data_IF_623894129409
#
_entry.id   IF_623894129409
#
_cell.length_a   1.000
_cell.length_b   1.000
_cell.length_c   1.000
_cell.angle_alpha   90.00
_cell.angle_beta   90.00
_cell.angle_gamma   90.00
#
_symmetry.space_group_name_H-M   'P 1'
#
loop_
_entity.id
_entity.type
_entity.pdbx_description
1 polymer ?
#
# COMPACT_ATOMS: atom_id res chain seq x y z
N UNK A 1 -35.66 -15.94 -17.21
CA UNK A 1 -34.28 -15.33 -17.62
C UNK A 1 -33.98 -14.23 -16.40
N UNK A 2 -34.70 -13.45 -15.84
CA UNK A 2 -34.23 -12.50 -14.22
C UNK A 2 -34.39 -13.51 -13.30
N UNK A 3 -35.43 -14.17 -13.05
CA UNK A 3 -35.14 -15.05 -11.99
C UNK A 3 -34.53 -16.38 -12.16
N UNK A 4 -33.90 -16.50 -13.36
CA UNK A 4 -32.80 -17.63 -13.54
C UNK A 4 -31.55 -17.06 -13.19
N UNK A 5 -31.25 -15.81 -13.59
CA UNK A 5 -29.92 -15.06 -13.31
C UNK A 5 -29.87 -15.19 -11.60
N UNK A 6 -31.06 -14.40 -10.82
CA UNK A 6 -30.93 -14.46 -9.78
C UNK A 6 -30.54 -15.58 -9.13
N UNK A 7 -30.94 -16.65 -9.25
CA UNK A 7 -30.93 -18.44 -8.47
C UNK A 7 -29.44 -18.93 -9.40
N UNK A 8 -29.36 -17.89 -10.14
CA UNK A 8 -27.43 -18.69 -10.62
C UNK A 8 -26.69 -17.68 -9.43
N UNK A 9 -26.84 -16.76 -8.98
CA UNK A 9 -25.70 -16.14 -8.01
C UNK A 9 -26.21 -16.65 -6.42
N UNK A 10 -24.81 -16.87 -5.47
CA UNK A 10 -24.92 -17.22 -4.78
C UNK A 10 -24.44 -15.78 -3.37
N UNK A 11 -24.92 -15.39 -2.19
CA UNK A 11 -25.11 -14.39 -2.14
C UNK A 11 -24.98 -14.68 -0.62
N UNK A 12 -23.84 -14.15 0.01
CA UNK A 12 -23.47 -14.11 1.67
C UNK A 12 -23.68 -13.15 2.46
N UNK A 13 -24.46 -13.70 3.46
CA UNK A 13 -25.01 -13.20 4.27
C UNK A 13 -24.90 -13.81 6.03
N UNK A 14 -24.70 -12.56 6.50
CA UNK A 14 -24.57 -13.23 8.46
C UNK A 14 -25.94 -13.74 8.46
N UNK A 15 -25.08 -14.68 9.36
CA UNK A 15 -26.15 -16.09 10.04
C UNK A 15 -27.63 -14.96 11.25
N UNK A 16 -27.11 -13.83 11.73
CA UNK A 16 -28.30 -12.81 12.20
C UNK A 16 -28.62 -12.15 11.10
N UNK A 17 -28.40 -12.31 10.04
CA UNK A 17 -29.65 -11.18 9.46
C UNK A 17 -30.82 -10.75 9.54
N UNK A 18 -31.62 -9.60 9.10
CA UNK A 18 -33.05 -9.64 9.79
C UNK A 18 -33.83 -10.61 8.62
N UNK A 19 -35.16 -10.49 8.79
CA UNK A 19 -36.00 -11.09 8.09
C UNK A 19 -36.70 -10.21 7.06
N UNK A 20 -36.49 -8.85 6.96
CA UNK A 20 -36.68 -7.68 5.81
C UNK A 20 -35.49 -8.21 4.62
N UNK A 21 -34.36 -7.85 5.21
CA UNK A 21 -33.32 -8.46 3.69
C UNK A 21 -33.38 -10.07 3.04
N UNK A 22 -33.73 -10.89 4.35
CA UNK A 22 -33.83 -12.00 3.46
C UNK A 22 -35.03 -12.13 2.76
N UNK A 23 -35.93 -11.80 3.31
CA UNK A 23 -36.86 -11.27 2.08
C UNK A 23 -36.41 -10.71 0.70
N UNK A 24 -35.80 -9.96 0.61
CA UNK A 24 -35.31 -8.80 -0.56
C UNK A 24 -34.44 -9.94 -1.19
N UNK A 25 -34.05 -10.57 -0.43
CA UNK A 25 -32.84 -12.09 -1.40
C UNK A 25 -33.39 -13.54 -1.64
N UNK A 26 -35.22 -13.31 -1.26
CA UNK A 26 -35.09 -14.82 -1.54
C UNK A 26 -35.30 -15.28 -2.83
N UNK A 27 -35.04 -14.61 -3.90
CA UNK A 27 -34.73 -15.04 -5.20
C UNK A 27 -33.39 -15.33 -5.74
N UNK A 28 -32.42 -15.41 -4.86
CA UNK A 28 -30.74 -15.76 -4.65
C UNK A 28 -30.58 -17.28 -4.22
N UNK A 29 -29.40 -17.70 -4.50
CA UNK A 29 -29.18 -18.96 -3.71
C UNK A 29 -28.24 -18.30 -2.56
N UNK A 30 -28.72 -18.56 -0.77
CA UNK A 30 -28.50 -17.43 0.13
C UNK A 30 -27.08 -18.55 1.14
N UNK A 31 -26.26 -17.78 1.05
CA UNK A 31 -25.29 -19.14 2.06
C UNK A 31 -25.22 -18.13 3.61
N UNK A 32 -24.73 -18.40 4.18
CA UNK A 32 -24.89 -18.13 5.84
C UNK A 32 -23.56 -17.87 5.92
N UNK A 33 -23.12 -17.40 6.85
CA UNK A 33 -21.50 -16.87 7.45
C UNK A 33 -21.94 -16.37 9.10
N UNK A 34 -20.59 -16.92 9.98
CA UNK A 34 -20.53 -15.92 11.05
C UNK A 34 -19.22 -14.68 10.90
N UNK A 35 -19.41 -14.10 12.07
CA UNK A 35 -18.39 -13.36 11.79
C UNK A 35 -16.80 -14.11 12.38
N UNK A 36 -16.81 -15.24 13.13
CA UNK A 36 -16.43 -16.02 13.33
C UNK A 36 -15.40 -16.63 12.46
N UNK A 37 -16.12 -17.13 11.21
CA UNK A 37 -15.39 -17.54 10.18
C UNK A 37 -14.61 -17.12 9.30
N UNK A 38 -13.86 -18.12 9.21
CA UNK A 38 -12.00 -17.56 8.72
C UNK A 38 -13.08 -17.93 6.83
N UNK A 39 -12.99 -16.42 6.01
CA UNK A 39 -13.13 -16.75 4.70
C UNK A 39 -12.22 -17.38 3.57
N UNK A 40 -12.58 -18.37 3.60
CA UNK A 40 -11.48 -19.75 2.75
C UNK A 40 -12.02 -19.76 1.30
N UNK A 41 -11.91 -21.05 1.32
CA UNK A 41 -11.61 -21.32 -0.50
C UNK A 41 -13.27 -21.67 -0.68
N UNK A 42 -14.19 -22.00 0.51
CA UNK A 42 -15.15 -22.11 0.10
C UNK A 42 -16.29 -21.19 -0.47
N UNK A 43 -15.66 -19.81 0.04
CA UNK A 43 -16.46 -18.60 -0.32
C UNK A 43 -16.11 -18.34 -1.70
N UNK A 44 -15.13 -18.78 -3.22
CA UNK A 44 -14.66 -18.84 -4.20
C UNK A 44 -16.16 -19.10 -4.93
N UNK A 45 -17.17 -18.92 -4.76
CA UNK A 45 -18.30 -19.31 -5.73
C UNK A 45 -19.28 -18.26 -4.69
N UNK A 46 -18.73 -17.35 -4.09
CA UNK A 46 -19.75 -16.51 -3.81
C UNK A 46 -19.70 -15.07 -4.58
N UNK A 47 -20.57 -14.85 -4.94
CA UNK A 47 -20.77 -13.61 -6.06
C UNK A 47 -20.92 -12.31 -5.51
N UNK A 48 -22.07 -11.93 -4.10
CA UNK A 48 -21.58 -10.86 -3.33
C UNK A 48 -21.68 -11.31 -1.70
N UNK A 49 -20.92 -10.59 -1.18
CA UNK A 49 -21.80 -10.21 0.47
C UNK A 49 -22.35 -9.14 0.66
N UNK A 50 -24.04 -9.33 1.55
CA UNK A 50 -24.70 -8.30 1.53
C UNK A 50 -24.54 -8.38 3.23
N UNK A 51 -24.15 -7.24 3.85
CA UNK A 51 -23.55 -7.25 4.88
C UNK A 51 -25.35 -6.74 6.13
N UNK A 52 -26.03 -7.23 7.01
CA UNK A 52 -27.31 -6.28 7.54
C UNK A 52 -26.21 -5.30 8.96
N UNK A 53 -26.43 -4.16 8.97
CA UNK A 53 -26.09 -3.54 9.89
C UNK A 53 -27.57 -2.54 10.42
N UNK A 54 -27.62 -3.07 11.57
CA UNK A 54 -28.78 -2.40 12.23
C UNK A 54 -28.20 -1.76 13.49
N UNK A 55 -28.21 -0.76 13.82
CA UNK A 55 -27.91 0.25 15.07
C UNK A 55 -28.67 0.11 15.93
N UNK A 56 -29.86 -0.65 15.76
CA UNK A 56 -30.96 -0.43 16.83
C UNK A 56 -31.71 -2.16 17.28
N UNK A 57 -30.75 -3.58 16.28
CA UNK A 57 -30.97 -4.70 16.45
C UNK A 57 -30.22 -5.77 16.33
N UNK A 58 -28.70 -5.49 15.98
CA UNK A 58 -28.08 -6.50 15.74
C UNK A 58 -26.93 -6.03 16.38
N UNK A 59 -26.25 -7.43 16.80
CA UNK A 59 -25.27 -6.96 18.21
C UNK A 59 -24.50 -6.77 17.49
N UNK A 60 -24.20 -6.28 16.14
CA UNK A 60 -22.44 -5.41 15.70
C UNK A 60 -22.29 -3.80 15.31
N UNK A 61 -21.36 -4.04 15.75
CA UNK A 61 -20.72 -2.08 15.71
C UNK A 61 -19.87 -2.14 14.20
N UNK A 62 -19.75 -0.50 14.09
CA UNK A 62 -19.02 -0.40 13.13
C UNK A 62 -17.58 -0.93 12.72
N UNK A 63 -17.03 -1.16 14.32
CA UNK A 63 -15.91 -1.84 14.43
C UNK A 63 -15.95 -3.38 13.68
N UNK A 64 -16.89 -4.03 13.88
CA UNK A 64 -17.29 -5.21 13.96
C UNK A 64 -17.17 -5.34 12.61
N UNK A 65 -18.08 -4.79 11.69
CA UNK A 65 -18.35 -4.60 10.43
C UNK A 65 -17.05 -4.45 9.73
N UNK A 66 -15.99 -3.22 9.62
CA UNK A 66 -14.89 -3.36 9.07
C UNK A 66 -14.02 -4.59 9.18
N UNK A 67 -14.02 -5.10 10.23
CA UNK A 67 -13.00 -6.46 10.56
C UNK A 67 -14.03 -7.70 10.00
N UNK A 68 -14.91 -7.62 9.37
CA UNK A 68 -15.45 -8.48 9.12
C UNK A 68 -15.46 -8.21 7.28
N UNK A 69 -15.10 -7.04 7.11
CA UNK A 69 -14.55 -6.66 5.58
C UNK A 69 -13.32 -7.04 5.40
N UNK A 70 -12.62 -6.27 6.04
CA UNK A 70 -10.95 -7.12 6.43
C UNK A 70 -10.85 -8.42 6.04
N UNK A 71 -11.74 -9.28 6.92
CA UNK A 71 -11.39 -10.35 6.56
C UNK A 71 -11.54 -10.89 5.37
N UNK A 72 -13.23 -10.59 4.50
CA UNK A 72 -12.88 -11.01 3.08
C UNK A 72 -11.61 -9.94 2.18
N UNK A 73 -11.26 -8.98 2.42
CA UNK A 73 -10.03 -8.77 1.72
C UNK A 73 -8.58 -9.42 1.81
N UNK A 74 -8.65 -9.83 3.17
CA UNK A 74 -7.60 -10.30 3.23
C UNK A 74 -7.40 -11.69 2.27
N UNK A 75 -8.61 -12.57 1.98
CA UNK A 75 -8.62 -13.52 1.56
C UNK A 75 -8.31 -13.40 -0.19
N UNK A 76 -7.31 -14.33 -0.76
CA UNK A 76 -7.06 -14.31 -2.55
C UNK A 76 -8.26 -14.80 -2.89
N UNK A 77 -9.21 -15.44 -2.44
CA UNK A 77 -10.40 -15.99 -3.17
C UNK A 77 -11.47 -14.85 -2.73
N UNK A 78 -12.10 -13.60 -2.06
CA UNK A 78 -12.64 -12.86 -2.16
C UNK A 78 -12.25 -11.71 -1.96
N UNK A 79 -11.23 -11.09 -2.28
CA UNK A 79 -10.65 -9.68 -2.23
C UNK A 79 -11.37 -8.89 -3.05
N UNK A 80 -11.95 -9.42 -4.54
CA UNK A 80 -12.31 -8.64 -5.29
C UNK A 80 -13.94 -8.98 -5.45
N UNK A 81 -14.80 -9.86 -4.32
CA UNK A 81 -15.95 -10.24 -3.81
C UNK A 81 -16.47 -8.78 -4.12
N UNK A 82 -17.97 -8.24 -4.12
CA UNK A 82 -18.50 -7.21 -4.05
C UNK A 82 -19.23 -7.29 -2.44
N UNK A 83 -18.97 -6.28 -1.78
CA UNK A 83 -19.77 -6.22 -0.75
C UNK A 83 -20.74 -4.85 -0.50
N UNK A 84 -22.41 -5.58 0.13
CA UNK A 84 -22.78 -4.17 0.21
C UNK A 84 -23.43 -4.22 1.63
N UNK A 85 -23.98 -2.98 1.55
CA UNK A 85 -24.39 -2.79 3.17
C UNK A 85 -26.03 -2.19 3.55
N UNK A 86 -26.75 -2.65 4.08
CA UNK A 86 -27.84 -1.61 4.12
C UNK A 86 -28.01 -0.36 4.70
N UNK A 87 -26.70 0.01 5.22
CA UNK A 87 -27.03 1.21 5.57
C UNK A 87 -25.94 2.48 5.12
N UNK A 88 -26.31 3.36 4.89
CA UNK A 88 -25.48 4.66 4.28
C UNK A 88 -24.05 4.79 4.86
N UNK A 89 -24.29 4.50 6.05
CA UNK A 89 -23.15 4.52 6.73
C UNK A 89 -21.63 4.34 6.52
N UNK A 90 -21.78 3.05 6.12
CA UNK A 90 -21.04 2.16 5.81
C UNK A 90 -20.73 1.62 4.66
N UNK A 91 -21.19 2.50 3.86
CA UNK A 91 -20.24 2.60 2.19
C UNK A 91 -19.25 3.39 1.61
N UNK A 92 -18.35 4.08 2.59
CA UNK A 92 -16.88 4.14 2.63
C UNK A 92 -16.38 2.90 2.83
N UNK A 93 -16.89 1.89 3.64
CA UNK A 93 -16.09 0.38 3.59
C UNK A 93 -16.65 -0.77 2.55
N UNK A 94 -18.08 -0.29 2.56
CA UNK A 94 -18.62 -1.18 1.20
C UNK A 94 -18.98 -0.76 -0.01
N UNK A 95 -19.07 -1.34 -1.28
CA UNK A 95 -19.24 -0.79 -2.37
C UNK A 95 -20.54 0.10 -2.61
N UNK A 96 -21.75 0.16 -2.26
CA UNK A 96 -22.50 0.93 -1.95
C UNK A 96 -24.08 0.28 -1.21
N UNK A 97 -25.17 1.32 -0.97
CA UNK A 97 -25.99 0.55 -0.28
C UNK A 97 -26.57 -0.45 -0.86
N UNK A 98 -26.95 -1.58 -0.39
CA UNK A 98 -28.09 -2.05 -0.85
C UNK A 98 -29.27 -1.60 -0.84
N UNK A 99 -30.08 -1.79 -2.03
CA UNK A 99 -31.38 -1.20 -2.19
C UNK A 99 -32.38 -2.75 -2.16
N UNK A 100 -32.46 -3.16 -3.69
CA UNK A 100 -32.85 -4.26 -4.46
C UNK A 100 -31.67 -4.96 -4.70
N UNK A 101 -33.02 -6.28 -5.27
CA UNK A 101 -31.88 -7.25 -5.92
C UNK A 101 -31.76 -6.97 -7.64
N UNK A 102 -32.63 -6.16 -8.17
CA UNK A 102 -32.43 -5.51 -9.29
C UNK A 102 -31.00 -4.18 -9.90
N UNK A 103 -30.52 -3.73 -8.37
CA UNK A 103 -29.12 -3.33 -8.55
C UNK A 103 -28.18 -4.35 -7.88
N UNK A 104 -28.31 -4.38 -6.82
CA UNK A 104 -27.05 -5.81 -6.80
C UNK A 104 -26.83 -6.55 -8.31
N UNK A 105 -27.81 -6.80 -9.13
CA UNK A 105 -27.61 -7.26 -10.30
C UNK A 105 -26.96 -6.72 -10.78
N UNK A 106 -27.24 -5.41 -11.66
CA UNK A 106 -26.17 -4.58 -12.16
C UNK A 106 -24.71 -4.21 -11.89
N UNK A 107 -24.60 -3.93 -10.66
CA UNK A 107 -23.40 -3.99 -9.97
C UNK A 107 -22.72 -5.25 -10.01
N UNK A 108 -23.12 -6.39 -9.25
CA UNK A 108 -21.90 -7.37 -9.69
C UNK A 108 -21.89 -7.77 -11.18
N UNK A 109 -22.72 -7.63 -12.60
CA UNK A 109 -22.52 -7.40 -13.46
C UNK A 109 -21.18 -6.55 -14.07
N UNK A 110 -21.49 -5.65 -13.61
CA UNK A 110 -20.26 -4.25 -13.67
C UNK A 110 -19.04 -4.84 -13.54
N UNK A 111 -19.17 -5.14 -12.48
CA UNK A 111 -17.94 -5.25 -11.63
C UNK A 111 -17.21 -6.50 -12.07
N UNK A 112 -17.84 -7.82 -12.19
CA UNK A 112 -17.55 -8.78 -12.64
C UNK A 112 -16.65 -8.49 -14.04
N UNK A 113 -17.32 -7.76 -14.94
CA UNK A 113 -16.83 -7.26 -16.11
C UNK A 113 -15.34 -6.62 -16.09
N UNK A 114 -15.21 -5.35 -15.34
CA UNK A 114 -13.84 -5.17 -14.62
C UNK A 114 -12.86 -6.12 -14.46
N UNK A 115 -13.49 -7.01 -13.41
CA UNK A 115 -12.32 -7.95 -13.00
C UNK A 115 -12.25 -8.79 -14.13
N UNK A 116 -12.99 -9.71 -15.14
CA UNK A 116 -12.73 -10.11 -16.33
C UNK A 116 -11.66 -9.50 -17.08
N UNK A 117 -11.40 -7.84 -17.30
CA UNK A 117 -10.93 -7.43 -17.73
C UNK A 117 -9.38 -7.22 -17.49
N UNK A 118 -9.44 -7.15 -16.03
CA UNK A 118 -8.01 -6.91 -15.39
C UNK A 118 -7.18 -8.32 -15.31
N UNK A 119 -7.94 -9.63 -14.93
CA UNK A 119 -7.27 -11.18 -15.11
C UNK A 119 -6.76 -11.47 -16.20
N UNK A 120 -7.54 -10.47 -17.79
CA UNK A 120 -6.92 -10.75 -18.63
C UNK A 120 -5.41 -10.48 -19.12
N UNK A 121 -4.88 -9.22 -17.79
CA UNK A 121 -3.83 -8.61 -18.04
C UNK A 121 -2.82 -9.19 -17.03
N UNK A 122 -3.06 -9.32 -15.78
CA UNK A 122 -2.40 -9.82 -14.96
C UNK A 122 -2.15 -11.39 -15.08
N UNK A 123 -0.83 -10.80 -15.00
CA UNK A 123 0.49 -12.06 -15.73
C UNK A 123 1.32 -12.97 -14.51
N UNK A 124 0.64 -12.46 -13.33
CA UNK A 124 1.27 -13.19 -12.05
C UNK A 124 0.53 -13.28 -10.89
N UNK A 125 -0.61 -14.32 -10.81
CA UNK A 125 -2.05 -14.34 -9.89
C UNK A 125 -1.08 -14.58 -8.66
N UNK A 126 0.09 -14.97 -8.68
CA UNK A 126 0.45 -15.60 -6.98
C UNK A 126 0.91 -14.17 -6.22
N UNK A 127 1.26 -13.30 -7.09
CA UNK A 127 2.03 -11.79 -6.02
C UNK A 127 0.35 -11.79 -5.68
N UNK A 128 -0.29 -11.26 -6.17
CA UNK A 128 -2.06 -11.31 -5.55
C UNK A 128 -2.39 -12.02 -4.92
N UNK A 129 -2.01 -13.03 -4.29
CA UNK A 129 -2.73 -14.11 -3.56
C UNK A 129 -1.90 -14.02 -2.19
N UNK A 130 -0.59 -13.19 -2.58
CA UNK A 130 -0.11 -13.36 -1.25
C UNK A 130 0.39 -11.89 -0.46
N UNK A 131 0.02 -10.87 -1.51
CA UNK A 131 0.43 -9.52 -1.09
C UNK A 131 -0.99 -8.33 -1.21
N UNK A 132 -1.24 -8.38 0.32
CA UNK A 132 -2.34 -7.13 0.69
C UNK A 132 -2.57 -6.01 -0.55
N UNK A 133 -1.36 -5.43 -0.73
CA UNK A 133 -0.99 -4.10 -1.59
C UNK A 133 -1.36 -4.18 -2.58
N UNK A 134 -0.95 -5.34 -3.25
CA UNK A 134 -1.49 -6.32 -4.88
C UNK A 134 -2.89 -6.24 -4.71
N UNK A 135 -3.55 -6.83 -4.08
CA UNK A 135 -4.89 -7.23 -3.95
C UNK A 135 -5.36 -5.67 -3.69
N UNK A 136 -4.98 -4.52 -3.02
CA UNK A 136 -5.81 -3.21 -3.01
C UNK A 136 -5.56 -3.14 -4.40
N UNK A 137 -4.93 -2.68 -4.97
CA UNK A 137 -4.42 -1.93 -6.29
C UNK A 137 -5.63 -2.77 -7.47
N UNK A 138 -5.60 -3.89 -7.55
CA UNK A 138 -6.34 -4.47 -8.41
C UNK A 138 -7.58 -3.84 -7.71
N UNK A 139 -7.82 -4.18 -6.67
CA UNK A 139 -9.24 -3.92 -6.03
C UNK A 139 -9.78 -2.19 -6.69
N UNK A 140 -8.74 -1.50 -6.49
CA UNK A 140 -9.12 0.09 -6.59
C UNK A 140 -9.40 -0.05 -8.28
N UNK A 141 -8.28 -0.64 -8.84
CA UNK A 141 -8.59 -0.57 -10.51
C UNK A 141 -9.54 -1.33 -11.61
N UNK A 142 -10.24 -2.49 -10.61
CA UNK A 142 -11.76 -3.30 -11.17
C UNK A 142 -13.01 -1.86 -10.91
N UNK A 143 -12.80 -0.73 -9.93
CA UNK A 143 -13.47 0.21 -8.95
C UNK A 143 -13.10 1.36 -9.50
N UNK A 144 -12.27 1.80 -10.55
CA UNK A 144 -11.93 2.97 -10.83
C UNK A 144 -12.96 3.72 -11.22
N UNK A 145 -14.42 3.52 -11.77
CA UNK A 145 -15.14 4.51 -12.11
C UNK A 145 -16.19 4.71 -10.93
N UNK A 146 -16.39 4.07 -9.76
CA UNK A 146 -16.75 4.27 -8.69
C UNK A 146 -16.80 4.29 -7.74
N UNK A 147 -15.00 4.26 -7.33
CA UNK A 147 -14.34 4.88 -6.51
C UNK A 147 -13.45 5.26 -6.68
N UNK A 148 -13.05 6.50 -5.62
CA UNK A 148 -11.81 6.89 -4.83
C UNK A 148 -11.26 7.22 -3.44
N UNK A 149 -9.87 7.17 -4.03
CA UNK A 149 -9.08 6.94 -1.90
C UNK A 149 -9.91 8.31 -1.82
N UNK A 150 -10.67 8.17 -1.14
CA UNK A 150 -11.22 9.46 -0.56
C UNK A 150 -11.39 9.13 1.27
N UNK A 151 -10.94 10.07 1.96
CA UNK A 151 -10.92 10.13 3.23
C UNK A 151 -11.75 10.55 4.19
N UNK A 152 -12.02 9.87 5.26
CA UNK A 152 -13.00 9.89 5.81
C UNK A 152 -12.46 9.99 7.54
N UNK A 153 -14.01 10.83 8.19
CA UNK A 153 -12.88 11.43 9.80
C UNK A 153 -12.79 9.89 10.56
N UNK A 154 -11.79 9.37 11.42
CA UNK A 154 -11.59 8.76 12.15
C UNK A 154 -10.69 9.15 12.93
N UNK A 155 -11.57 9.46 14.71
CA UNK A 155 -10.97 9.84 15.95
C UNK A 155 -9.88 8.90 16.61
N UNK A 156 -9.77 7.75 15.67
CA UNK A 156 -9.05 6.76 16.71
C UNK A 156 -7.45 6.96 15.75
N UNK A 157 -7.63 7.75 14.63
CA UNK A 157 -6.45 7.42 14.17
C UNK A 157 -5.72 9.18 14.51
N UNK A 158 -4.17 9.36 14.57
CA UNK A 158 -3.81 10.19 15.01
C UNK A 158 -4.01 11.61 13.79
N UNK A 159 -3.78 11.16 12.75
CA UNK A 159 -4.44 12.35 12.30
C UNK A 159 -5.80 12.56 11.92
N UNK A 160 -6.73 12.30 13.07
CA UNK A 160 -7.95 12.42 12.65
C UNK A 160 -8.70 11.67 11.26
N UNK A 161 -7.92 11.60 10.31
CA UNK A 161 -8.48 10.99 9.05
C UNK A 161 -7.87 9.77 8.64
N UNK A 162 -8.98 8.54 8.23
CA UNK A 162 -8.62 7.67 7.43
C UNK A 162 -8.89 7.36 6.59
N UNK A 163 -8.46 6.51 5.43
CA UNK A 163 -9.38 6.11 3.83
C UNK A 163 -9.54 4.79 3.84
N UNK A 164 -11.10 5.06 4.28
CA UNK A 164 -11.92 3.70 4.65
C UNK A 164 -11.56 2.44 3.56
N UNK A 165 -11.85 2.50 2.53
CA UNK A 165 -10.88 1.50 1.57
C UNK A 165 -9.65 0.73 1.49
N UNK A 166 -8.47 1.60 2.07
CA UNK A 166 -7.75 1.00 2.62
C UNK A 166 -7.15 0.50 4.16
N UNK A 167 -8.58 1.25 5.04
CA UNK A 167 -8.58 0.33 6.43
C UNK A 167 -8.60 -1.14 5.84
N UNK A 168 -9.85 -1.42 5.16
CA UNK A 168 -9.99 -2.83 5.58
C UNK A 168 -9.03 -3.37 4.44
N UNK A 169 -7.73 -3.21 4.06
CA UNK A 169 -7.01 -4.31 3.17
C UNK A 169 -5.56 -4.01 4.04
N UNK A 170 -5.37 -3.05 4.64
CA UNK A 170 -3.84 -2.90 5.77
C UNK A 170 -4.11 -4.45 6.53
N UNK A 171 -3.58 -5.30 6.90
CA UNK A 171 -3.33 -6.05 7.66
C UNK A 171 -1.69 -5.59 8.70
N UNK A 172 -1.00 -5.03 8.69
CA UNK A 172 0.04 -4.20 9.24
C UNK A 172 -0.37 -3.41 10.38
N UNK A 173 0.00 -3.29 11.66
CA UNK A 173 -0.36 -2.94 12.69
C UNK A 173 0.45 -1.72 12.93
N UNK A 174 1.42 -1.73 11.96
CA UNK A 174 2.44 -0.18 11.97
C UNK A 174 2.54 0.17 10.77
N UNK A 175 1.56 -0.05 9.87
CA UNK A 175 1.46 0.53 8.27
C UNK A 175 1.14 2.03 8.46
N UNK A 176 2.26 2.45 7.98
CA UNK A 176 2.32 4.12 7.72
C UNK A 176 1.50 4.54 6.19
N UNK A 177 0.23 5.33 6.63
CA UNK A 177 -0.82 5.53 5.46
C UNK A 177 0.08 6.74 4.53
N UNK A 178 0.86 7.83 5.44
CA UNK A 178 1.12 8.45 4.28
C UNK A 178 2.37 8.79 3.13
N UNK A 179 3.21 7.55 4.24
CA UNK A 179 4.30 6.88 3.13
C UNK A 179 3.84 6.67 2.03
N UNK A 180 3.29 5.37 2.44
CA UNK A 180 2.80 4.53 1.09
C UNK A 180 2.16 5.71 -0.02
N UNK A 181 0.79 6.31 0.59
CA UNK A 181 0.28 7.26 -0.39
C UNK A 181 0.92 8.12 -1.23
N UNK A 182 2.27 8.28 -0.29
CA UNK A 182 3.27 9.41 -1.09
C UNK A 182 3.96 8.54 -2.18
N UNK A 183 3.96 7.33 -1.94
CA UNK A 183 4.92 6.28 -2.85
C UNK A 183 4.05 6.28 -4.06
N UNK A 184 2.37 5.90 -3.99
CA UNK A 184 1.85 5.51 -4.81
C UNK A 184 1.64 6.74 -5.97
N UNK A 185 1.77 7.92 -5.13
CA UNK A 185 2.06 9.14 -6.12
C UNK A 185 3.00 9.30 -6.70
N UNK A 186 4.27 9.16 -6.57
CA UNK A 186 5.29 9.58 -7.33
C UNK A 186 5.72 8.67 -8.15
N UNK A 187 4.88 6.93 -8.16
CA UNK A 187 5.14 5.75 -8.98
C UNK A 187 3.59 6.59 -10.19
N UNK A 188 2.85 7.61 -9.80
CA UNK A 188 1.94 7.81 -10.68
C UNK A 188 0.92 7.11 -10.93
N UNK A 189 0.23 6.01 -9.54
CA UNK A 189 -0.61 5.19 -9.72
C UNK A 189 -1.61 5.90 -9.13
N UNK A 190 -1.48 6.79 -8.29
CA UNK A 190 -2.55 7.97 -7.95
C UNK A 190 -2.48 9.30 -8.59
N UNK A 191 -3.24 10.20 -8.22
CA UNK A 191 -3.71 11.48 -8.80
C UNK A 191 -4.11 12.51 -7.43
N UNK A 192 -4.02 13.58 -7.32
CA UNK A 192 -4.60 14.56 -6.79
C UNK A 192 -6.36 14.62 -7.08
N UNK A 193 -6.82 14.50 -6.32
CA UNK A 193 -8.47 14.65 -6.64
C UNK A 193 -9.08 16.16 -6.24
N UNK A 194 -9.29 15.88 -5.07
CA UNK A 194 -9.76 17.19 -4.35
C UNK A 194 -8.79 17.38 -3.30
N UNK A 195 -8.91 18.57 -2.38
CA UNK A 195 -8.64 18.92 -0.77
C UNK A 195 -9.61 18.58 0.05
N UNK A 196 -10.17 18.27 0.79
CA UNK A 196 -10.78 17.78 2.11
C UNK A 196 -10.90 18.46 2.61
N UNK A 197 -9.66 18.59 3.76
CA UNK A 197 -9.64 19.06 4.51
C UNK A 197 -7.80 19.55 5.03
N UNK A 198 -7.78 20.86 5.14
CA UNK A 198 -6.48 21.11 5.55
C UNK A 198 -6.57 21.55 7.46
N UNK A 199 -5.71 21.55 7.93
CA UNK A 199 -5.78 21.91 9.69
C UNK A 199 -4.11 22.36 10.27
N UNK A 200 -3.70 22.63 11.15
CA UNK A 200 -2.39 22.82 11.94
C UNK A 200 -2.52 21.81 13.00
N UNK A 201 -0.99 21.15 13.00
CA UNK A 201 -0.66 20.44 14.24
C UNK A 201 0.42 20.19 14.84
N UNK A 202 0.99 20.08 15.74
CA UNK A 202 1.77 20.21 16.72
C UNK A 202 2.82 19.47 16.20
N UNK A 203 4.17 20.40 15.66
CA UNK A 203 4.92 20.31 15.37
C UNK A 203 5.92 18.83 16.23
N UNK A 204 5.88 18.89 17.43
CA UNK A 204 6.49 17.71 18.09
C UNK A 204 5.99 17.07 17.94
N UNK A 205 4.62 16.62 18.31
CA UNK A 205 3.92 15.53 18.51
C UNK A 205 2.95 14.64 17.54
N UNK A 206 2.50 15.95 16.40
CA UNK A 206 1.47 15.57 15.45
C UNK A 206 0.10 15.75 16.08
N UNK A 207 0.13 16.17 17.15
CA UNK A 207 -1.34 16.23 18.07
C UNK A 207 -2.26 17.51 17.43
N UNK A 208 -3.43 17.21 17.07
CA UNK A 208 -4.03 18.06 16.71
C UNK A 208 -5.31 19.12 17.71
N UNK A 209 -4.76 18.46 19.16
CA UNK A 209 -5.14 19.12 19.95
C UNK A 209 -4.86 21.06 20.56
N UNK A 210 -4.80 22.00 20.00
CA UNK A 210 -4.33 23.01 20.36
C UNK A 210 -5.30 24.14 20.67
N UNK A 211 -4.57 24.94 21.53
CA UNK A 211 -5.24 25.81 21.98
C UNK A 211 -4.26 27.12 21.44
N UNK A 212 -4.80 28.39 20.79
CA UNK A 212 -4.57 29.05 20.37
C UNK A 212 -4.70 30.28 21.19
N UNK A 213 -4.01 31.18 21.26
CA UNK A 213 -3.98 32.96 21.89
C UNK A 213 -2.67 33.71 21.22
N UNK A 214 -3.63 34.86 21.66
CA UNK A 214 -2.14 35.78 21.05
C UNK A 214 -1.91 36.85 22.30
N UNK A 215 -0.40 36.83 22.28
CA UNK A 215 0.68 37.57 22.75
C UNK A 215 0.75 39.09 22.62
N UNK A 216 1.37 39.53 23.35
CA UNK A 216 2.28 40.74 23.07
C UNK A 216 3.10 40.19 22.54
N UNK A 217 3.80 41.22 22.05
CA UNK A 217 5.28 41.21 21.11
C UNK A 217 6.57 41.13 22.27
N UNK A 218 6.17 41.95 23.21
CA UNK A 218 7.59 42.88 24.09
C UNK A 218 7.66 41.88 25.04
N UNK A 219 6.03 41.45 25.99
CA UNK A 219 6.65 40.69 26.87
C UNK A 219 5.78 39.32 27.34
N UNK A 220 5.38 38.61 26.28
CA UNK A 220 4.62 37.48 25.67
C UNK A 220 3.01 37.13 26.51
N UNK A 221 2.86 38.33 27.17
CA UNK A 221 1.51 38.19 27.74
C UNK A 221 0.22 37.93 26.97
N UNK A 222 -0.54 37.35 27.70
CA UNK A 222 -1.83 37.13 27.08
C UNK A 222 -3.50 38.03 27.40
N UNK A 223 -2.80 39.32 28.15
CA UNK A 223 -3.60 40.23 28.88
C UNK A 223 -3.52 41.03 27.94
N UNK A 224 -4.57 41.25 26.80
CA UNK A 224 -4.07 42.39 25.93
C UNK A 224 -5.62 42.87 25.34
N UNK A 225 -5.64 44.12 25.24
CA UNK A 225 -7.10 44.75 24.71
C UNK A 225 -6.90 45.47 23.63
N UNK A 226 -8.17 45.46 23.02
CA UNK A 226 -8.11 45.85 20.97
C UNK A 226 -8.98 47.26 21.30
N UNK A 227 -8.24 48.23 20.71
CA UNK A 227 -9.25 49.70 20.54
C UNK A 227 -8.94 50.41 21.96
N UNK A 228 -8.02 50.14 22.84
CA UNK A 228 -7.41 51.49 24.07
C UNK A 228 -7.18 52.16 23.80
N UNK A 229 -6.28 52.75 22.63
CA UNK A 229 -6.17 53.62 21.83
C UNK A 229 -6.92 54.79 21.21
N UNK A 230 -7.74 55.66 21.31
CA UNK A 230 -8.45 56.37 20.88
C UNK A 230 -7.69 57.15 19.21
N UNK A 231 -6.68 57.08 19.02
CA UNK A 231 -6.11 57.86 18.12
C UNK A 231 -5.59 56.22 16.98
N UNK A 232 -5.77 54.94 17.50
CA UNK A 232 -5.26 54.07 16.86
C UNK A 232 -6.12 52.87 17.33
N UNK A 233 -7.89 52.63 16.69
CA UNK A 233 -8.64 51.72 17.22
C UNK A 233 -8.66 50.06 16.99
N UNK A 234 -7.67 50.07 16.09
CA UNK A 234 -7.21 48.89 15.43
C UNK A 234 -5.85 48.38 15.88
N UNK A 235 -5.68 49.07 17.15
CA UNK A 235 -4.26 48.53 17.71
C UNK A 235 -5.06 47.42 19.13
N UNK A 236 -3.55 47.11 19.21
CA UNK A 236 -3.52 46.32 20.79
C UNK A 236 -2.93 46.99 21.90
N UNK A 237 -3.17 47.16 22.92
CA UNK A 237 -2.38 47.43 24.20
C UNK A 237 -2.62 46.43 25.30
N UNK A 238 -1.00 46.18 25.83
CA UNK A 238 -0.73 45.00 26.72
C UNK A 238 -1.17 46.19 27.92
N UNK A 239 -1.75 45.19 28.86
CA UNK A 239 -2.24 45.70 29.89
C UNK A 239 -0.81 45.55 31.80
N UNK A 240 0.15 44.67 30.47
CA UNK A 240 1.54 44.33 31.62
C UNK A 240 2.10 45.03 31.45
N UNK A 241 2.41 45.81 30.20
CA UNK A 241 3.91 46.28 29.77
C UNK A 241 3.63 47.39 29.27
N UNK A 242 2.16 47.85 29.13
CA UNK A 242 1.31 49.20 28.29
C UNK A 242 1.79 49.16 27.08
N UNK A 243 2.66 48.38 26.67
CA UNK A 243 3.06 48.35 25.16
C UNK A 243 1.51 48.63 24.06
N UNK A 244 1.77 49.50 23.16
CA UNK A 244 0.49 49.60 21.64
C UNK A 244 1.40 49.10 20.58
N UNK A 245 0.44 48.26 20.41
CA UNK A 245 0.98 47.54 18.68
C UNK A 245 -0.28 47.11 18.22
N UNK A 246 0.26 46.78 16.55
CA UNK A 246 -0.87 46.62 15.81
C UNK A 246 -1.32 45.06 15.38
N UNK A 247 0.06 44.28 15.72
CA UNK A 247 0.15 43.06 15.50
C UNK A 247 0.58 42.12 16.42
N UNK A 248 -0.37 41.55 17.27
CA UNK A 248 0.26 40.57 18.16
C UNK A 248 0.91 39.06 17.87
N UNK A 249 1.69 38.57 18.49
CA UNK A 249 1.64 37.51 18.12
C UNK A 249 1.11 36.14 18.56
N UNK A 250 0.70 35.45 17.62
CA UNK A 250 -0.03 34.01 17.39
C UNK A 250 0.41 32.98 17.70
N UNK A 251 -0.01 32.41 18.45
CA UNK A 251 1.09 31.54 19.06
C UNK A 251 -0.10 29.71 19.23
N UNK A 252 0.31 28.89 19.45
CA UNK A 252 -0.25 27.71 19.78
C UNK A 252 0.29 26.68 21.15
N UNK A 253 -0.22 26.27 21.99
CA UNK A 253 -0.02 25.71 22.43
C UNK A 253 -0.39 23.82 22.55
N UNK A 254 0.07 22.86 22.80
CA UNK A 254 -0.32 21.92 21.96
C UNK A 254 -0.94 21.36 23.82
N UNK A 255 -1.83 20.33 23.98
CA UNK A 255 -2.29 20.09 25.09
C UNK A 255 -1.62 18.69 25.59
N UNK A 256 -1.22 18.16 24.60
CA UNK A 256 -0.66 16.67 24.66
C UNK A 256 0.92 16.82 25.37
N UNK A 257 1.83 17.37 24.11
CA UNK A 257 2.98 17.89 24.72
C UNK A 257 3.84 19.36 25.30
N UNK A 258 2.49 20.09 25.52
CA UNK A 258 2.94 21.30 25.99
C UNK A 258 3.40 21.85 24.97
N UNK A 259 4.17 21.54 23.73
CA UNK A 259 5.00 22.74 22.80
C UNK A 259 3.88 23.75 22.51
N UNK A 260 4.80 24.75 22.87
CA UNK A 260 4.55 26.23 22.44
C UNK A 260 5.01 26.32 21.14
N UNK A 261 4.26 26.82 20.35
CA UNK A 261 4.90 27.70 18.62
C UNK A 261 4.34 28.59 18.17
N UNK A 262 5.07 29.02 17.53
CA UNK A 262 4.32 30.45 16.72
C UNK A 262 3.13 30.07 15.76
N UNK A 263 2.15 30.45 15.68
CA UNK A 263 1.24 30.16 14.67
C UNK A 263 2.02 29.89 12.83
N UNK A 264 2.58 30.86 12.37
CA UNK A 264 3.40 30.75 11.57
C UNK A 264 4.28 29.61 11.16
N UNK A 265 4.99 29.41 12.37
CA UNK A 265 6.07 27.95 12.15
C UNK A 265 5.20 26.72 12.17
N UNK A 266 3.77 26.59 13.05
CA UNK A 266 2.87 25.24 12.46
C UNK A 266 3.23 24.28 11.50
N UNK A 267 3.23 22.89 11.51
CA UNK A 267 3.03 22.44 10.26
C UNK A 267 1.53 22.51 9.89
N UNK A 268 0.92 22.24 8.41
CA UNK A 268 0.29 21.72 7.95
C UNK A 268 -0.01 20.60 7.51
N UNK A 269 -1.25 19.80 7.72
CA UNK A 269 -1.81 18.85 6.89
C UNK A 269 -2.73 18.80 6.19
N UNK A 270 -2.70 18.26 5.33
CA UNK A 270 -3.44 18.28 3.81
C UNK A 270 -4.11 16.87 3.58
N UNK A 271 -5.56 16.80 4.16
CA UNK A 271 -6.30 15.66 3.77
C UNK A 271 -6.60 15.40 2.49
N UNK A 272 -6.42 15.19 1.63
CA UNK A 272 -6.52 14.89 0.16
C UNK A 272 -7.14 13.40 -0.40
N UNK A 273 -8.35 13.76 -1.35
CA UNK A 273 -9.09 12.91 -1.81
C UNK A 273 -8.14 12.35 -3.61
N UNK A 274 -7.98 11.13 -3.51
CA UNK A 274 -7.07 10.94 -4.60
C UNK A 274 -8.09 10.18 -5.39
N UNK A 275 -7.77 10.17 -6.97
CA UNK A 275 -8.28 9.40 -8.06
C UNK A 275 -7.04 8.43 -8.56
N UNK A 276 -7.30 7.32 -9.65
CA UNK A 276 -6.28 6.77 -10.05
C UNK A 276 -6.02 7.04 -11.37
N UNK A 277 -4.68 6.94 -11.94
CA UNK A 277 -3.91 7.22 -13.17
C UNK A 277 -4.75 6.72 -14.34
N UNK A 278 -4.19 6.89 -15.39
CA UNK A 278 -4.73 5.62 -16.43
C UNK A 278 -3.38 5.35 -17.15
N UNK A 279 -1.89 5.62 -15.69
CA UNK A 279 -0.77 4.36 -15.72
C UNK A 279 -1.15 3.29 -14.64
N UNK A 280 -1.91 4.02 -13.85
CA UNK A 280 -2.52 2.45 -12.64
C UNK A 280 -2.40 1.23 -13.23
N UNK A 281 -3.34 1.26 -14.01
CA UNK A 281 -3.58 -0.35 -15.00
C UNK A 281 -2.61 -0.91 -15.55
N UNK A 282 -1.49 0.29 -15.98
CA UNK A 282 -0.07 -0.25 -16.44
C UNK A 282 0.86 -0.95 -16.05
N UNK A 283 0.60 -0.05 -14.47
CA UNK A 283 1.99 -0.86 -13.42
C UNK A 283 1.24 -1.82 -12.80
N UNK A 284 -0.14 -1.98 -12.68
CA UNK A 284 -0.73 -3.19 -12.59
C UNK A 284 0.03 -4.70 -13.94
N UNK A 285 0.01 -4.09 -14.70
CA UNK A 285 -0.37 -4.94 -15.54
C UNK A 285 1.36 -5.76 -16.04
N UNK A 286 2.11 -4.29 -15.52
CA UNK A 286 3.64 -4.69 -15.90
C UNK A 286 4.27 -5.42 -14.60
N UNK A 287 3.22 -6.65 -14.11
CA UNK A 287 3.88 -6.91 -12.56
C UNK A 287 3.70 -5.74 -11.54
N UNK A 288 2.72 -5.63 -10.87
CA UNK A 288 2.05 -5.63 -9.04
C UNK A 288 3.54 -5.42 -8.69
N UNK A 289 3.93 -4.03 -8.63
CA UNK A 289 4.69 -3.74 -7.62
C UNK A 289 5.80 -4.56 -7.13
N UNK A 290 7.01 -4.03 -6.82
CA UNK A 290 8.08 -4.66 -6.29
C UNK A 290 7.66 -3.60 -4.79
N UNK A 291 6.58 -3.60 -3.89
CA UNK A 291 6.99 -3.10 -2.78
C UNK A 291 7.59 -3.71 -1.75
N UNK A 292 9.05 -3.58 -2.29
CA UNK A 292 10.28 -3.33 -1.27
C UNK A 292 11.39 -2.13 -2.60
N UNK A 293 10.71 -1.25 -3.44
CA UNK A 293 11.84 -0.82 -4.50
C UNK A 293 11.90 1.10 -3.36
N UNK A 294 11.86 0.80 -2.34
CA UNK A 294 13.15 2.13 -2.25
C UNK A 294 14.58 1.88 -1.90
N UNK A 295 14.86 0.83 -1.45
CA UNK A 295 16.06 0.11 -1.20
C UNK A 295 16.72 -0.53 -2.82
N UNK A 296 16.22 -0.75 -4.00
CA UNK A 296 16.96 -1.33 -5.02
C UNK A 296 16.88 -0.31 -5.94
N UNK A 297 16.25 0.82 -6.67
CA UNK A 297 15.82 1.59 -7.45
C UNK A 297 17.08 2.56 -7.91
N UNK A 298 17.89 2.26 -6.40
CA UNK A 298 19.54 3.24 -6.90
C UNK A 298 20.33 1.78 -7.31
N UNK A 299 20.28 0.88 -7.00
CA UNK A 299 21.09 -0.47 -7.21
C UNK A 299 20.85 -0.85 -8.43
N UNK A 300 21.20 -0.36 -10.02
CA UNK A 300 20.89 -0.92 -10.85
C UNK A 300 19.89 -1.81 -11.49
N UNK A 301 18.82 -1.96 -10.94
CA UNK A 301 17.93 -2.52 -10.40
C UNK A 301 17.05 -3.00 -12.54
N UNK A 302 16.82 -4.19 -12.40
CA UNK A 302 16.20 -4.41 -13.84
C UNK A 302 15.23 -5.29 -13.31
N UNK A 303 13.91 -4.92 -13.57
CA UNK A 303 12.72 -5.93 -14.54
C UNK A 303 13.35 -7.93 -14.42
N UNK A 304 12.68 -8.35 -13.74
CA UNK A 304 12.90 -9.75 -14.87
C UNK A 304 13.39 -9.67 -15.85
N UNK A 305 11.80 -9.42 -16.66
CA UNK A 305 11.73 -9.73 -18.69
C UNK A 305 13.06 -8.97 -19.01
N UNK A 306 13.52 -8.12 -18.34
CA UNK A 306 14.46 -6.66 -19.36
C UNK A 306 15.58 -7.49 -18.77
N UNK A 307 15.81 -7.59 -17.81
CA UNK A 307 16.80 -9.20 -17.08
C UNK A 307 17.17 -10.31 -18.28
N UNK A 308 16.46 -11.05 -18.65
CA UNK A 308 16.39 -12.01 -19.63
C UNK A 308 16.63 -11.40 -20.72
N UNK A 309 15.92 -10.70 -21.36
CA UNK A 309 16.15 -10.38 -22.38
C UNK A 309 17.70 -10.07 -22.69
N UNK A 310 18.74 -9.57 -21.95
CA UNK A 310 19.56 -8.95 -21.59
C UNK A 310 20.39 -10.30 -21.32
N UNK A 311 20.24 -11.00 -20.75
CA UNK A 311 21.35 -12.71 -20.78
C UNK A 311 20.99 -13.07 -21.93
N UNK A 312 19.91 -13.28 -22.32
CA UNK A 312 19.71 -13.80 -23.80
C UNK A 312 20.58 -13.19 -24.87
N UNK A 313 20.53 -11.91 -24.77
CA UNK A 313 21.48 -11.46 -25.60
C UNK A 313 23.29 -11.54 -24.85
N UNK A 314 23.57 -11.41 -23.93
CA UNK A 314 24.99 -11.60 -23.69
C UNK A 314 25.39 -12.85 -24.04
N UNK A 315 24.68 -14.13 -23.92
CA UNK A 315 25.17 -15.36 -24.12
C UNK A 315 25.04 -15.71 -25.90
N UNK A 316 23.80 -14.53 -26.66
CA UNK A 316 24.17 -14.30 -28.12
C UNK A 316 25.29 -14.17 -28.34
N UNK A 317 26.12 -13.36 -27.80
CA UNK A 317 26.82 -12.25 -28.11
C UNK A 317 28.15 -12.87 -27.31
N UNK A 318 28.60 -13.61 -26.90
CA UNK A 318 29.50 -14.66 -26.21
C UNK A 318 29.74 -15.34 -27.68
N UNK A 319 28.55 -16.27 -28.04
CA UNK A 319 28.69 -16.96 -29.21
C UNK A 319 29.29 -16.14 -30.30
N UNK A 320 28.89 -15.48 -30.37
CA UNK A 320 29.41 -13.95 -31.33
C UNK A 320 31.23 -13.75 -31.26
N UNK A 321 31.15 -13.46 -30.27
CA UNK A 321 32.19 -13.27 -29.63
C UNK A 321 33.03 -13.97 -28.17
N UNK A 322 34.23 -15.17 -28.74
CA UNK A 322 34.46 -15.67 -27.18
C UNK A 322 35.32 -14.94 -26.07
N UNK A 323 35.75 -13.95 -27.05
CA UNK A 323 36.26 -13.40 -25.89
C UNK A 323 35.58 -12.36 -24.85
N UNK A 324 34.23 -12.11 -25.31
CA UNK A 324 33.48 -11.88 -23.86
C UNK A 324 32.68 -12.92 -23.63
N UNK A 325 32.80 -12.14 -22.15
CA UNK A 325 32.55 -13.44 -20.98
C UNK A 325 31.24 -12.66 -19.79
N UNK A 326 30.89 -13.33 -19.21
CA UNK A 326 30.26 -12.77 -18.20
C UNK A 326 29.67 -13.58 -17.12
N UNK A 327 29.37 -13.24 -16.05
CA UNK A 327 29.22 -13.85 -14.49
C UNK A 327 27.67 -13.66 -14.18
N UNK A 328 27.31 -14.76 -13.65
CA UNK A 328 25.73 -14.71 -13.02
C UNK A 328 25.86 -14.94 -11.51
N UNK A 329 25.66 -14.27 -11.20
CA UNK A 329 25.01 -14.74 -8.95
C UNK A 329 23.93 -14.67 -8.87
N UNK A 330 23.61 -16.27 -8.49
CA UNK A 330 22.31 -16.15 -7.33
C UNK A 330 22.35 -15.83 -6.03
N UNK A 331 21.75 -15.15 -5.12
CA UNK A 331 21.36 -15.30 -4.00
C UNK A 331 20.46 -15.62 -3.55
N UNK A 332 20.11 -16.63 -2.50
CA UNK A 332 18.97 -17.60 -1.57
C UNK A 332 18.94 -16.60 -0.43
N UNK A 333 18.44 -15.80 0.04
CA UNK A 333 17.99 -15.21 1.44
C UNK A 333 17.35 -16.36 1.95
N UNK A 334 17.26 -16.82 3.61
CA UNK A 334 16.71 -17.62 4.40
C UNK A 334 15.47 -16.79 4.64
N UNK A 335 14.21 -18.08 4.84
CA UNK A 335 12.81 -17.62 4.80
C UNK A 335 13.03 -16.57 6.54
N UNK A 336 13.68 -16.56 7.47
CA UNK A 336 13.42 -16.11 8.60
C UNK A 336 13.85 -14.58 8.83
N UNK A 337 13.98 -14.40 7.81
CA UNK A 337 14.72 -13.01 7.96
C UNK A 337 14.08 -11.52 7.40
N UNK A 338 13.71 -10.81 8.53
CA UNK A 338 12.99 -9.44 8.52
C UNK A 338 12.89 -8.71 7.40
N UNK A 339 12.22 -7.43 7.36
CA UNK A 339 12.40 -6.25 6.19
C UNK A 339 13.50 -5.33 6.40
N UNK A 340 13.61 -5.43 7.72
CA UNK A 340 15.49 -4.60 8.23
C UNK A 340 16.66 -5.19 7.66
N UNK A 341 16.65 -6.75 7.54
CA UNK A 341 17.95 -7.63 6.84
C UNK A 341 17.80 -7.06 5.57
N UNK A 342 16.85 -7.14 5.17
CA UNK A 342 16.50 -7.13 3.32
C UNK A 342 17.57 -5.46 3.10
N UNK A 343 16.90 -4.48 3.62
CA UNK A 343 17.33 -3.50 3.61
C UNK A 343 18.67 -3.21 3.64
N UNK A 344 19.45 -3.70 4.90
CA UNK A 344 20.81 -3.73 4.55
C UNK A 344 21.76 -4.52 4.02
N UNK A 345 21.14 -5.56 3.57
CA UNK A 345 21.87 -6.63 2.98
C UNK A 345 21.79 -5.76 0.98
N UNK A 346 20.83 -5.02 0.81
CA UNK A 346 20.60 -4.40 -0.59
C UNK A 346 21.50 -3.14 -0.76
N UNK A 347 21.93 -1.96 0.84
CA UNK A 347 22.77 -1.36 1.20
C UNK A 347 24.15 -1.96 0.81
N UNK A 348 23.98 -2.75 1.49
CA UNK A 348 25.61 -4.02 1.37
C UNK A 348 26.25 -3.99 -0.51
N UNK A 349 25.41 -4.93 -1.27
CA UNK A 349 25.59 -4.79 -2.40
C UNK A 349 25.86 -3.81 -3.54
N UNK A 350 24.98 -2.68 -3.32
CA UNK A 350 25.06 -0.99 -3.99
C UNK A 350 26.45 -0.88 -3.35
N UNK A 351 27.15 -1.55 -2.47
CA UNK A 351 28.82 -0.77 -2.12
C UNK A 351 29.80 -1.77 -2.97
N UNK A 352 29.06 -3.01 -3.72
CA UNK A 352 30.00 -3.68 -3.81
C UNK A 352 30.23 -3.51 -5.83
N UNK A 353 28.27 -3.61 -6.13
CA UNK A 353 28.27 -3.38 -7.33
C UNK A 353 28.93 -2.48 -8.04
N UNK A 354 29.28 -2.32 -9.51
CA UNK A 354 29.59 -1.74 -10.11
C UNK A 354 28.31 -0.74 -11.66
N UNK A 355 28.63 0.03 -11.78
CA UNK A 355 27.09 0.54 -12.33
C UNK A 355 26.78 0.29 -13.76
N UNK A 356 27.71 -0.61 -14.16
CA UNK A 356 27.40 -1.68 -15.33
C UNK A 356 27.02 -3.46 -14.66
N UNK A 357 27.06 -3.81 -13.73
CA UNK A 357 26.51 -4.55 -12.84
C UNK A 357 25.32 -4.58 -12.92
N UNK A 358 24.41 -5.36 -13.24
CA UNK A 358 22.88 -4.99 -13.15
C UNK A 358 22.21 -6.36 -11.78
N UNK A 359 21.16 -6.25 -11.00
CA UNK A 359 20.48 -6.86 -10.62
C UNK A 359 18.91 -7.24 -10.20
N UNK A 360 18.14 -8.08 -10.27
CA UNK A 360 16.88 -8.39 -10.78
C UNK A 360 17.05 -9.21 -9.17
N UNK A 361 15.52 -9.28 -8.83
CA UNK A 361 14.68 -10.03 -7.86
C UNK A 361 13.33 -10.73 -8.47
N UNK A 362 13.31 -12.44 -8.13
CA UNK A 362 12.72 -12.90 -8.54
C UNK A 362 11.62 -13.45 -7.47
N UNK A 363 11.78 -13.39 -6.55
CA UNK A 363 11.01 -13.40 -5.05
C UNK A 363 11.42 -12.64 -4.17
N UNK A 364 10.98 -13.08 -2.94
CA UNK A 364 11.11 -12.14 -1.64
C UNK A 364 12.49 -12.96 -1.42
N UNK A 365 13.04 -14.06 -1.54
CA UNK A 365 14.20 -15.09 -1.34
C UNK A 365 15.59 -14.96 -2.32
N UNK A 366 14.73 -14.63 -3.60
CA UNK A 366 15.56 -14.95 -4.88
C UNK A 366 16.07 -12.96 -5.17
N UNK A 367 17.39 -13.27 -5.42
CA UNK A 367 18.11 -12.34 -5.72
C UNK A 367 18.96 -12.64 -7.23
N UNK A 368 19.31 -12.32 -8.21
CA UNK A 368 20.38 -12.20 -9.10
C UNK A 368 21.35 -10.97 -9.71
N UNK A 369 22.23 -11.45 -10.31
CA UNK A 369 23.30 -10.70 -10.49
C UNK A 369 23.79 -10.77 -11.73
N UNK A 370 23.79 -10.05 -12.65
CA UNK A 370 24.43 -10.32 -13.93
C UNK A 370 25.55 -9.09 -14.02
N UNK A 371 26.86 -9.60 -14.30
CA UNK A 371 28.38 -8.94 -13.92
C UNK A 371 28.50 -9.24 -15.20
N UNK A 372 28.66 -7.97 -16.28
CA UNK A 372 29.43 -8.20 -17.82
C UNK A 372 30.43 -7.95 -17.96
N UNK A 373 31.09 -8.70 -18.75
CA UNK A 373 33.01 -8.45 -18.99
C UNK A 373 33.73 -8.93 -17.39
N UNK A 374 32.92 -9.98 -16.56
CA UNK A 374 33.47 -10.71 -15.29
C UNK A 374 33.47 -12.23 -15.95
N UNK A 375 35.25 -12.27 -15.61
CA UNK A 375 35.31 -13.81 -15.32
C UNK A 375 35.01 -14.79 -13.86
N UNK A 376 35.33 -15.66 -14.13
CA UNK A 376 34.79 -16.95 -13.11
C UNK A 376 35.65 -16.03 -11.71
N UNK A 377 36.68 -16.05 -11.62
CA UNK A 377 37.62 -15.77 -10.70
C UNK A 377 37.32 -13.95 -10.26
N UNK A 378 36.55 -13.49 -11.06
CA UNK A 378 36.30 -11.74 -10.47
C UNK A 378 34.97 -12.10 -9.85
N UNK A 379 34.10 -13.60 -10.18
CA UNK A 379 32.67 -13.06 -9.63
C UNK A 379 32.90 -14.13 -8.31
N UNK A 380 33.86 -14.83 -7.99
CA UNK A 380 34.53 -15.14 -6.94
C UNK A 380 34.87 -14.00 -5.64
N UNK A 381 35.49 -13.00 -6.34
CA UNK A 381 35.79 -11.92 -5.47
C UNK A 381 34.59 -11.25 -4.99
N UNK A 382 33.70 -10.82 -5.72
CA UNK A 382 32.69 -10.45 -5.58
C UNK A 382 31.44 -10.94 -4.65
N UNK A 383 31.20 -12.31 -4.57
CA UNK A 383 30.49 -13.20 -3.48
C UNK A 383 31.38 -13.14 -2.25
N UNK A 384 32.62 -12.93 -2.14
CA UNK A 384 33.71 -12.93 -1.05
C UNK A 384 33.58 -11.75 -0.20
N UNK A 385 33.15 -10.73 -1.25
CA UNK A 385 32.83 -9.00 -0.79
C UNK A 385 31.49 -9.15 -0.32
N UNK A 386 30.68 -9.98 -0.85
CA UNK A 386 28.95 -10.13 0.09
C UNK A 386 29.13 -10.70 0.96
N UNK A 387 29.91 -12.14 0.66
CA UNK A 387 29.92 -12.55 2.29
C UNK A 387 30.95 -12.18 3.57
N UNK A 388 31.74 -11.12 3.15
CA UNK A 388 32.21 -10.28 4.46
C UNK A 388 31.68 -9.16 4.85
N UNK A 389 30.24 -8.89 4.07
CA UNK A 389 30.02 -7.45 4.69
C UNK A 389 28.55 -7.84 5.90
N UNK A 390 29.10 -6.44 6.59
CA UNK A 390 28.54 -6.69 8.03
C UNK A 390 27.36 -6.09 8.10
N UNK A 391 25.87 -6.65 8.45
CA UNK A 391 24.80 -6.10 8.52
C UNK A 391 24.60 -5.67 9.73
N UNK A 392 25.43 -6.00 11.10
CA UNK A 392 25.15 -5.99 12.07
C UNK A 392 26.57 -5.93 12.84
N UNK A 393 26.41 -5.44 14.43
CA UNK A 393 28.05 -5.59 14.93
C UNK A 393 27.86 -7.39 15.48
N UNK A 394 26.83 -8.06 14.98
CA UNK A 394 26.92 -9.61 15.53
C UNK A 394 26.42 -10.79 14.52
N UNK A 395 26.20 -10.17 12.99
CA UNK A 395 25.96 -10.86 12.03
C UNK A 395 26.23 -10.77 10.71
N UNK A 396 27.10 -11.56 10.10
CA UNK A 396 27.79 -11.95 8.98
C UNK A 396 26.53 -11.85 7.77
N UNK A 397 26.59 -11.38 7.00
CA UNK A 397 25.63 -11.54 5.42
C UNK A 397 25.64 -13.25 5.18
N UNK A 398 27.02 -13.50 5.25
CA UNK A 398 26.96 -15.21 5.07
C UNK A 398 26.51 -16.10 5.77
N UNK A 399 25.44 -15.97 7.38
CA UNK A 399 24.95 -16.46 7.63
C UNK A 399 23.09 -16.14 7.65
N UNK A 400 22.87 -15.48 6.28
CA UNK A 400 21.79 -15.38 6.16
C UNK A 400 21.24 -15.95 4.68
N UNK A 401 22.38 -16.11 4.23
CA UNK A 401 22.42 -16.37 2.55
C UNK A 401 22.66 -17.32 1.75
N UNK A 402 22.18 -17.91 0.95
CA UNK A 402 23.12 -19.10 0.38
C UNK A 402 23.42 -18.24 -1.13
N UNK A 403 24.62 -18.60 -2.15
CA UNK A 403 24.96 -18.14 -3.12
C UNK A 403 25.74 -18.62 -4.05
N UNK A 404 25.15 -19.37 -5.38
CA UNK A 404 25.76 -20.15 -6.67
C UNK A 404 26.56 -18.86 -7.36
N UNK A 405 27.04 -19.91 -8.18
CA UNK A 405 27.99 -18.54 -9.27
C UNK A 405 27.66 -19.58 -10.61
N UNK A 406 27.65 -18.87 -11.61
CA UNK A 406 27.50 -18.87 -13.29
C UNK A 406 28.69 -18.42 -13.72
N UNK A 407 29.48 -19.20 -14.99
CA UNK A 407 30.11 -18.56 -15.70
C UNK A 407 29.57 -18.87 -17.13
N UNK A 408 29.64 -17.91 -17.86
CA UNK A 408 29.01 -18.27 -18.95
C UNK A 408 29.52 -19.34 -19.89
N UNK A 409 30.63 -19.46 -19.97
CA UNK A 409 31.43 -20.59 -20.96
C UNK A 409 30.97 -22.18 -19.66
N UNK A 410 30.37 -22.27 -18.85
CA UNK A 410 29.78 -23.40 -17.87
C UNK A 410 28.30 -23.75 -18.39
N UNK A 411 27.76 -22.25 -18.99
CA UNK A 411 25.94 -22.38 -19.24
C UNK A 411 26.20 -23.32 -20.45
N UNK A 412 25.26 -24.66 -20.30
CA UNK A 412 25.15 -25.75 -21.25
C UNK A 412 23.73 -25.64 -22.05
N UNK A 413 23.58 -25.84 -23.19
CA UNK A 413 22.40 -25.80 -23.87
C UNK A 413 20.80 -25.02 -23.38
N UNK A 414 21.34 -23.57 -23.32
CA UNK A 414 20.29 -22.43 -23.13
C UNK A 414 19.36 -22.39 -24.03
N UNK A 415 17.91 -23.20 -23.50
CA UNK A 415 17.04 -22.75 -24.53
C UNK A 415 16.50 -21.06 -24.78
N UNK A 416 16.20 -20.50 -23.01
CA UNK A 416 15.87 -18.73 -22.99
C UNK A 416 16.67 -18.81 -21.19
N UNK A 417 16.64 -17.20 -21.37
CA UNK A 417 17.32 -17.17 -19.74
C UNK A 417 16.08 -17.05 -18.67
N UNK A 418 14.81 -17.02 -19.31
CA UNK A 418 13.86 -17.34 -18.56
C UNK A 418 13.99 -18.87 -17.22
N UNK A 419 13.75 -19.84 -18.73
CA UNK A 419 13.94 -21.11 -18.15
C UNK A 419 15.03 -21.47 -17.14
N UNK A 420 16.05 -20.54 -17.48
CA UNK A 420 16.73 -21.72 -16.94
C UNK A 420 17.31 -20.88 -15.69
N UNK A 421 16.67 -19.56 -15.56
CA UNK A 421 16.51 -18.85 -14.44
C UNK A 421 15.48 -19.37 -13.06
N UNK A 422 14.45 -19.69 -13.96
CA UNK A 422 13.30 -19.93 -12.81
C UNK A 422 13.43 -21.43 -12.47
N UNK A 423 13.98 -22.74 -13.66
CA UNK A 423 14.59 -23.90 -13.54
C UNK A 423 15.59 -24.14 -12.15
N UNK A 424 15.88 -22.83 -11.38
CA UNK A 424 17.11 -22.98 -10.77
C UNK A 424 16.54 -22.16 -9.33
N UNK A 425 15.52 -21.56 -9.78
CA UNK A 425 15.00 -21.10 -8.23
C UNK A 425 13.76 -21.83 -7.89
N UNK A 426 12.94 -23.34 -8.63
CA UNK A 426 12.34 -23.46 -8.21
C UNK A 426 12.56 -25.21 -7.42
N UNK A 427 14.07 -25.15 -7.28
CA UNK A 427 14.61 -26.05 -6.34
C UNK A 427 15.04 -26.16 -5.46
N UNK A 428 14.03 -26.17 -4.46
CA UNK A 428 14.68 -25.92 -2.88
C UNK A 428 13.16 -26.07 -2.36
#
# INVERSE_FOLDING_TARGET
>A
MFEEVCMSLNIAILENSNSELREKLNEFTLREFSKSDDVSRDFEEINAFVIDYDNKSTNLSTFDIIEIVKKIRSSAYSYLTPVFCNSDELTNYTVEKFTDAKGLIESVETINQEIANIEKVIKNINNVANDWQARFLVYLCTRKSARDLTPYKNASKETCYSYPVLDVFVQDDDFDYNEWINELKNLGIIKYKKLKKSFLYCSNCSSSHLLFSKRCPECQSEDIIVGADTKYPDSYTCRMCESIFVKPDFVSECTECGTIVSVEQMRKQNIIEYTLTSNAEHHIKMNLLNYSVPVYDEINYIIPEFFYSFVDWAYTMQNRDPSYEFSLIHINIFDYIGANDIEAISKALRNILRKTDMLTRMSQHDIWLWLPGTSLEGAEVVVKMIKDAHLSERDKIEDLIDIAVFHSKSLEDFSTAEKFLQGLSVKE
#
